data_IF_894768297387
#
_entry.id   IF_894768297387
#
_cell.length_a   1.000
_cell.length_b   1.000
_cell.length_c   1.000
_cell.angle_alpha   90.00
_cell.angle_beta   90.00
_cell.angle_gamma   90.00
#
_symmetry.space_group_name_H-M   'P 1'
#
loop_
_entity.id
_entity.type
_entity.pdbx_description
1 polymer ?
#
# COMPACT_ATOMS: atom_id res chain seq x y z
N UNK A 1 -44.69 -45.23 -7.77
CA UNK A 1 -44.08 -44.37 -8.86
C UNK A 1 -43.74 -43.22 -7.93
N UNK A 2 -42.50 -43.74 -8.04
CA UNK A 2 -41.08 -42.56 -7.28
C UNK A 2 -41.04 -41.13 -7.60
N UNK A 3 -41.42 -39.99 -6.71
CA UNK A 3 -41.45 -38.64 -7.40
C UNK A 3 -40.04 -38.17 -6.79
N UNK A 4 -39.02 -38.12 -8.29
CA UNK A 4 -37.60 -37.39 -7.14
C UNK A 4 -37.70 -36.21 -7.39
N UNK A 5 -37.85 -35.44 -6.48
CA UNK A 5 -37.40 -33.89 -6.50
C UNK A 5 -35.73 -33.83 -6.62
N UNK A 6 -35.64 -33.11 -7.94
CA UNK A 6 -34.30 -32.46 -7.90
C UNK A 6 -34.28 -31.18 -6.76
N UNK A 7 -33.70 -31.07 -6.02
CA UNK A 7 -33.03 -29.78 -5.80
C UNK A 7 -32.06 -28.92 -6.31
N UNK A 8 -32.28 -27.86 -7.27
CA UNK A 8 -31.30 -26.87 -7.64
C UNK A 8 -31.26 -26.32 -6.34
N UNK A 9 -30.02 -26.71 -6.02
CA UNK A 9 -29.17 -25.68 -5.16
C UNK A 9 -28.68 -24.63 -6.77
N UNK A 10 -29.67 -23.27 -6.37
CA UNK A 10 -28.95 -22.06 -6.75
C UNK A 10 -27.77 -21.87 -5.53
N UNK A 11 -26.63 -21.73 -6.50
CA UNK A 11 -25.39 -21.34 -5.74
C UNK A 11 -25.30 -19.91 -5.99
N UNK A 12 -25.71 -18.79 -5.63
CA UNK A 12 -25.52 -17.15 -5.50
C UNK A 12 -24.09 -17.08 -5.51
N UNK A 13 -23.51 -17.15 -6.40
CA UNK A 13 -22.27 -16.72 -6.82
C UNK A 13 -22.23 -15.39 -6.41
N UNK A 14 -21.82 -14.71 -5.38
CA UNK A 14 -21.60 -13.16 -5.07
C UNK A 14 -20.92 -12.56 -6.52
N UNK A 15 -21.60 -11.77 -7.13
CA UNK A 15 -21.84 -10.56 -8.54
C UNK A 15 -20.13 -9.55 -7.75
N UNK A 16 -19.31 -10.19 -7.32
CA UNK A 16 -18.28 -9.27 -7.07
C UNK A 16 -17.75 -8.57 -8.34
N UNK A 17 -17.94 -7.59 -8.48
CA UNK A 17 -17.79 -7.02 -9.56
C UNK A 17 -16.26 -6.79 -10.46
N UNK A 18 -16.43 -7.36 -11.57
CA UNK A 18 -14.17 -7.48 -11.87
C UNK A 18 -13.29 -6.41 -10.90
N UNK A 19 -12.14 -7.01 -10.57
CA UNK A 19 -11.37 -5.68 -10.34
C UNK A 19 -10.99 -4.81 -11.50
N UNK A 20 -11.49 -3.41 -11.45
CA UNK A 20 -10.76 -2.67 -12.40
C UNK A 20 -9.52 -1.92 -12.24
N UNK A 21 -8.03 -2.21 -12.59
CA UNK A 21 -7.20 -2.35 -12.25
C UNK A 21 -6.61 -0.73 -12.82
N UNK A 22 -6.35 0.43 -12.42
CA UNK A 22 -6.29 1.33 -12.89
C UNK A 22 -4.72 1.67 -12.53
N UNK A 23 -3.74 2.62 -13.13
CA UNK A 23 -2.29 3.22 -13.36
C UNK A 23 -1.99 3.72 -11.54
N UNK A 24 -1.60 3.40 -10.65
CA UNK A 24 -1.03 3.92 -9.64
C UNK A 24 -1.63 3.58 -8.22
N UNK A 25 -1.15 3.92 -6.91
CA UNK A 25 -1.33 3.64 -6.21
C UNK A 25 -2.09 4.52 -5.47
N UNK A 26 -3.13 4.67 -4.79
CA UNK A 26 -4.31 5.27 -4.37
C UNK A 26 -4.04 6.11 -2.90
N UNK A 27 -3.88 7.03 -2.56
CA UNK A 27 -2.91 7.57 -1.38
C UNK A 27 -4.05 8.27 -0.93
N UNK A 28 -4.36 8.13 0.86
CA UNK A 28 -4.81 9.30 1.69
C UNK A 28 -3.76 9.45 2.67
N UNK A 29 -4.74 10.91 3.17
CA UNK A 29 -4.07 11.65 4.06
C UNK A 29 -5.18 11.74 5.59
N UNK A 30 -4.19 11.85 6.68
CA UNK A 30 -4.82 12.12 8.14
C UNK A 30 -4.46 12.84 8.27
N UNK A 31 -4.79 14.17 9.51
CA UNK A 31 -4.33 14.18 10.36
C UNK A 31 -3.80 13.45 11.66
N UNK A 32 -3.19 13.96 11.89
CA UNK A 32 -2.69 13.36 13.59
C UNK A 32 -1.55 12.01 12.98
N UNK A 33 -0.89 11.51 14.19
CA UNK A 33 0.54 10.51 13.88
C UNK A 33 -0.33 9.16 14.15
N UNK A 34 -0.37 7.85 13.59
CA UNK A 34 -0.92 7.08 13.51
C UNK A 34 -0.39 6.16 13.40
N UNK A 35 0.77 6.03 12.80
CA UNK A 35 1.50 5.43 11.78
C UNK A 35 1.58 3.98 12.77
N UNK A 36 1.78 3.84 14.13
CA UNK A 36 1.96 2.58 15.17
C UNK A 36 0.49 1.73 15.24
N UNK A 37 -0.86 2.64 14.57
CA UNK A 37 -1.83 2.15 14.96
C UNK A 37 -2.90 1.49 13.58
N UNK A 38 -2.13 0.33 12.89
CA UNK A 38 -2.57 0.42 11.60
C UNK A 38 -4.31 -0.43 11.69
N UNK A 39 -4.90 -0.26 12.75
CA UNK A 39 -6.43 -0.30 12.64
C UNK A 39 -7.00 1.34 12.55
N UNK A 40 -6.40 2.02 12.90
CA UNK A 40 -6.76 3.43 12.58
C UNK A 40 -7.19 3.58 11.47
N UNK A 41 -6.23 2.97 10.26
CA UNK A 41 -6.68 3.01 8.84
C UNK A 41 -8.05 2.77 8.31
N UNK A 42 -8.44 1.91 9.02
CA UNK A 42 -9.68 0.43 8.31
C UNK A 42 -11.22 1.41 8.45
N UNK A 43 -10.91 2.20 9.28
CA UNK A 43 -12.21 3.76 9.64
C UNK A 43 -12.32 4.89 9.47
N UNK A 44 -10.61 5.25 9.58
CA UNK A 44 -10.76 6.99 9.40
C UNK A 44 -10.87 7.50 8.30
N UNK A 45 -11.50 8.52 7.71
CA UNK A 45 -11.79 9.15 6.47
C UNK A 45 -10.87 10.02 6.58
N UNK A 46 -10.25 9.67 5.29
CA UNK A 46 -9.08 10.94 4.77
C UNK A 46 -9.33 12.34 4.84
N UNK A 47 -8.29 13.30 5.17
CA UNK A 47 -8.54 14.45 5.59
C UNK A 47 -7.32 15.74 4.58
N UNK A 48 -7.90 16.95 3.84
CA UNK A 48 -6.30 17.08 3.66
C UNK A 48 -5.71 17.92 4.61
N UNK A 49 -4.30 17.97 4.73
CA UNK A 49 -3.71 18.58 5.63
C UNK A 49 -2.60 19.44 4.94
N UNK A 50 -1.95 20.06 5.59
CA UNK A 50 -1.12 21.50 4.40
C UNK A 50 -1.19 21.09 3.36
N UNK A 51 -0.33 20.85 2.44
CA UNK A 51 -0.72 21.50 0.93
C UNK A 51 -1.03 19.52 0.45
N UNK A 52 -1.12 18.33 1.40
CA UNK A 52 -1.65 17.16 0.92
C UNK A 52 -3.37 17.12 1.04
N UNK A 53 -3.95 16.73 -0.52
CA UNK A 53 -5.03 16.36 -0.49
C UNK A 53 -5.46 15.01 0.29
N UNK A 54 -6.77 15.14 0.71
CA UNK A 54 -7.39 14.12 1.60
C UNK A 54 -7.10 12.82 1.10
N UNK A 55 -7.01 12.72 -0.48
CA UNK A 55 -6.44 11.84 -1.58
C UNK A 55 -6.14 12.03 -2.74
N UNK A 56 -5.23 11.66 -3.13
CA UNK A 56 -4.52 11.55 -4.67
C UNK A 56 -4.34 10.08 -5.04
N UNK A 57 -3.75 10.05 -6.58
CA UNK A 57 -3.26 9.07 -7.18
C UNK A 57 -1.95 8.87 -7.50
N UNK A 58 -0.66 8.39 -6.94
CA UNK A 58 0.68 8.56 -8.03
C UNK A 58 1.06 7.11 -8.56
N UNK A 59 1.85 7.59 -9.46
CA UNK A 59 1.87 6.52 -10.70
C UNK A 59 3.04 6.13 -10.72
N UNK A 60 4.01 7.00 -10.70
CA UNK A 60 5.49 6.68 -11.14
C UNK A 60 6.67 7.15 -9.78
N UNK A 61 6.44 7.46 -9.27
CA UNK A 61 6.92 7.55 -8.00
C UNK A 61 5.96 7.36 -6.75
N UNK A 62 6.54 6.56 -5.57
CA UNK A 62 5.59 6.71 -4.61
C UNK A 62 6.47 7.56 -3.53
N UNK A 63 6.07 8.63 -2.95
CA UNK A 63 6.46 9.13 -1.85
C UNK A 63 5.85 9.94 -1.35
N UNK A 64 6.28 10.94 -0.42
CA UNK A 64 6.43 12.03 0.87
C UNK A 64 7.44 12.95 0.35
N UNK A 65 7.20 13.81 -0.84
CA UNK A 65 8.33 14.64 -0.43
C UNK A 65 8.51 15.97 0.34
N UNK A 66 9.80 16.12 1.08
CA UNK A 66 10.68 16.76 2.38
C UNK A 66 9.52 18.41 1.57
N UNK A 67 8.39 18.25 2.41
CA UNK A 67 7.95 19.93 1.98
C UNK A 67 7.98 19.89 3.69
N UNK A 68 7.47 21.59 3.96
CA UNK A 68 7.18 21.80 4.97
C UNK A 68 5.45 21.96 5.38
N UNK A 69 5.09 20.63 5.03
CA UNK A 69 3.58 20.22 5.13
C UNK A 69 2.73 20.31 6.48
N UNK A 70 4.04 20.44 7.56
CA UNK A 70 3.54 20.22 8.57
C UNK A 70 3.93 19.08 9.79
N UNK A 71 3.44 19.07 10.79
CA UNK A 71 3.64 18.10 11.55
C UNK A 71 2.45 17.85 11.97
N UNK A 72 2.95 16.10 12.29
CA UNK A 72 1.52 15.07 12.97
C UNK A 72 0.55 14.72 11.81
N UNK A 73 0.77 14.34 11.31
CA UNK A 73 0.01 13.93 10.23
C UNK A 73 0.48 12.32 9.35
N UNK A 74 -0.38 11.60 8.88
CA UNK A 74 -0.16 10.21 8.52
C UNK A 74 -0.78 10.20 6.96
N UNK A 75 -0.38 9.30 6.27
CA UNK A 75 -0.49 8.37 4.39
C UNK A 75 -0.68 7.13 4.41
N UNK A 76 -0.73 7.33 4.03
CA UNK A 76 -1.47 5.44 3.32
C UNK A 76 -1.37 5.44 1.79
N UNK A 77 -1.03 4.43 1.12
CA UNK A 77 -0.54 4.01 -0.01
C UNK A 77 -1.64 2.22 0.10
N UNK A 78 -2.85 2.40 -1.39
CA UNK A 78 -3.19 0.90 -1.29
C UNK A 78 -3.45 0.89 -2.90
N UNK A 79 -3.38 0.23 -2.94
CA UNK A 79 -2.98 -0.83 -4.17
C UNK A 79 -2.56 -2.17 -4.44
N UNK A 80 -1.75 -2.49 -5.64
CA UNK A 80 -1.03 -3.77 -6.00
C UNK A 80 0.03 -3.70 -6.80
N UNK A 81 0.87 -4.49 -6.60
CA UNK A 81 2.16 -4.18 -7.33
C UNK A 81 2.35 -5.58 -8.06
N UNK A 82 2.63 -5.35 -9.44
CA UNK A 82 2.80 -6.12 -10.65
C UNK A 82 3.98 -6.09 -10.81
N UNK A 83 4.99 -7.27 -10.38
CA UNK A 83 5.95 -7.27 -10.79
C UNK A 83 6.04 -7.39 -12.78
N UNK A 84 7.86 -6.90 -13.39
CA UNK A 84 7.47 -7.33 -14.09
C UNK A 84 8.59 -8.29 -14.60
N UNK A 85 9.29 -8.94 -14.36
CA UNK A 85 9.95 -10.31 -13.98
C UNK A 85 9.64 -11.14 -12.86
N UNK A 86 9.82 -12.78 -13.02
CA UNK A 86 9.23 -13.37 -11.79
C UNK A 86 11.32 -13.26 -11.41
N UNK A 87 11.62 -12.98 -10.21
CA UNK A 87 12.47 -12.86 -9.54
C UNK A 87 12.16 -12.80 -7.78
N UNK A 88 13.37 -12.44 -7.37
CA UNK A 88 13.38 -12.33 -5.77
C UNK A 88 13.63 -10.40 -5.61
N UNK A 89 12.32 -9.52 -5.63
CA UNK A 89 12.76 -8.22 -5.35
C UNK A 89 13.19 -8.31 -3.80
N UNK A 90 14.31 -6.95 -3.86
CA UNK A 90 13.98 -5.94 -2.57
C UNK A 90 13.55 -4.91 -2.51
N UNK A 91 12.23 -4.96 -1.58
CA UNK A 91 11.76 -3.90 -1.27
C UNK A 91 12.54 -2.71 -0.47
N UNK A 92 12.27 -1.59 -0.46
CA UNK A 92 12.40 -0.86 0.17
C UNK A 92 12.05 0.50 0.56
N UNK A 93 11.88 0.82 1.95
CA UNK A 93 11.07 2.20 2.05
C UNK A 93 12.29 2.70 3.60
N UNK A 94 12.56 4.41 2.51
CA UNK A 94 13.20 5.44 3.93
C UNK A 94 11.78 6.41 4.27
N UNK A 95 12.20 6.30 5.23
CA UNK A 95 10.98 7.63 5.77
C UNK A 95 11.76 8.29 6.95
N UNK A 96 11.50 9.67 7.33
CA UNK A 96 11.72 10.37 8.73
C UNK A 96 9.93 10.92 8.52
N UNK A 97 9.44 10.65 10.42
CA UNK A 97 9.15 9.25 10.67
C UNK A 97 9.53 7.95 10.09
N UNK A 98 8.22 7.43 10.84
CA UNK A 98 7.97 6.03 10.77
C UNK A 98 7.04 5.47 9.94
N UNK A 99 7.19 4.60 9.01
CA UNK A 99 6.64 3.67 8.21
C UNK A 99 6.68 2.37 7.95
N UNK A 100 5.33 1.47 7.41
CA UNK A 100 5.30 0.21 7.40
C UNK A 100 4.97 -0.25 6.13
N UNK A 101 5.20 -1.55 5.61
CA UNK A 101 4.62 -2.05 4.10
C UNK A 101 4.04 -3.05 4.82
N UNK A 102 3.28 -3.91 3.74
CA UNK A 102 2.72 -5.31 3.82
C UNK A 102 2.69 -5.62 1.96
N UNK A 103 2.87 -6.34 1.91
CA UNK A 103 2.42 -7.35 0.34
C UNK A 103 2.24 -8.16 0.97
N UNK A 104 1.30 -8.77 -0.40
CA UNK A 104 0.43 -10.35 -0.41
C UNK A 104 -0.81 -10.23 0.54
N UNK A 105 -1.69 -11.02 0.85
CA UNK A 105 -2.63 -11.21 1.95
C UNK A 105 -2.82 -10.55 3.44
N UNK A 106 -1.25 -10.27 4.09
CA UNK A 106 -1.76 -8.98 5.15
C UNK A 106 -1.72 -7.20 4.64
N UNK A 107 -1.38 -7.22 3.67
CA UNK A 107 -1.64 -6.05 2.73
C UNK A 107 -3.59 -5.80 2.83
N UNK A 108 -4.25 -7.01 2.79
CA UNK A 108 -6.04 -7.10 2.11
C UNK A 108 -6.24 -6.74 3.87
N UNK A 109 -6.22 -7.60 4.35
CA UNK A 109 -6.85 -7.63 5.86
C UNK A 109 -5.96 -8.27 6.94
N UNK A 110 -6.07 -8.20 8.24
CA UNK A 110 -5.49 -8.41 9.40
C UNK A 110 -3.81 -7.76 9.35
N UNK A 111 -3.33 -6.69 8.85
CA UNK A 111 -2.44 -5.90 9.23
C UNK A 111 -2.06 -5.54 10.23
N UNK A 112 -0.86 -5.64 10.85
CA UNK A 112 -0.30 -5.10 12.43
C UNK A 112 0.93 -5.14 11.74
N UNK A 113 1.68 -3.97 12.71
CA UNK A 113 3.23 -3.82 12.75
C UNK A 113 3.74 -4.87 13.23
N UNK A 114 3.32 -5.60 13.83
CA UNK A 114 4.09 -7.36 13.94
C UNK A 114 4.12 -8.17 12.67
N UNK A 115 3.01 -8.15 11.75
CA UNK A 115 3.39 -8.77 10.91
C UNK A 115 3.44 -7.64 9.20
N UNK A 116 3.96 -6.56 9.45
CA UNK A 116 4.84 -6.26 8.21
C UNK A 116 5.39 -6.57 7.46
N UNK A 117 5.67 -6.50 6.21
CA UNK A 117 7.07 -6.72 4.90
C UNK A 117 7.95 -6.23 5.81
N UNK A 118 8.02 -4.69 5.89
CA UNK A 118 8.85 -3.85 6.36
C UNK A 118 8.39 -3.36 7.58
N UNK A 119 9.43 -3.19 8.81
CA UNK A 119 8.87 -2.53 9.68
C UNK A 119 10.38 -1.20 10.12
N UNK A 120 9.36 -0.34 10.01
CA UNK A 120 10.43 1.37 9.87
C UNK A 120 9.51 2.08 10.86
N UNK A 121 9.00 1.19 11.97
CA UNK A 121 8.23 2.18 12.71
C UNK A 121 8.69 2.94 14.36
N UNK A 122 8.13 3.74 14.67
CA UNK A 122 8.48 4.97 15.76
C UNK A 122 9.16 6.24 15.18
N UNK A 123 9.44 7.15 16.40
CA UNK A 123 9.80 8.10 15.77
C UNK A 123 11.28 8.60 15.70
N UNK A 124 11.54 8.95 14.16
CA UNK A 124 13.46 8.55 13.71
C UNK A 124 14.00 9.30 12.61
N UNK A 125 15.13 10.13 12.89
CA UNK A 125 15.17 10.59 11.14
C UNK A 125 15.34 9.83 10.04
N UNK A 126 16.03 10.47 9.12
CA UNK A 126 15.77 9.66 7.76
C UNK A 126 16.75 7.95 7.93
N UNK A 127 15.36 7.24 7.94
CA UNK A 127 15.76 5.54 7.80
C UNK A 127 15.88 4.95 6.80
N UNK A 128 16.54 3.94 6.06
CA UNK A 128 15.86 3.11 5.12
C UNK A 128 16.02 1.52 5.76
N UNK A 129 14.86 1.04 5.70
CA UNK A 129 14.97 -0.70 5.56
C UNK A 129 14.47 -0.94 4.28
N UNK A 130 14.88 -2.39 4.43
CA UNK A 130 14.34 -3.23 3.37
C UNK A 130 13.73 -4.67 3.48
N UNK A 131 13.20 -5.56 2.96
CA UNK A 131 12.83 -6.69 2.76
C UNK A 131 12.99 -7.25 1.53
N UNK A 132 13.19 -8.51 1.52
CA UNK A 132 12.79 -9.25 -0.19
C UNK A 132 11.93 -10.50 0.21
N UNK A 133 11.08 -10.07 -1.30
CA UNK A 133 9.64 -11.22 -1.38
C UNK A 133 9.72 -11.92 -3.07
N UNK A 134 9.99 -13.07 -3.35
CA UNK A 134 9.92 -13.68 -4.03
C UNK A 134 8.58 -13.75 -5.05
N UNK A 135 8.68 -12.85 -6.53
CA UNK A 135 7.36 -12.36 -6.78
C UNK A 135 7.41 -13.02 -8.10
N UNK A 136 6.48 -13.13 -8.96
CA UNK A 136 5.98 -13.71 -10.38
C UNK A 136 5.48 -12.78 -11.42
N UNK A 137 5.99 -13.02 -12.54
CA UNK A 137 6.07 -11.73 -13.50
C UNK A 137 3.96 -11.13 -13.86
N UNK A 138 3.85 -10.71 -13.96
CA UNK A 138 2.41 -10.21 -14.69
C UNK A 138 1.12 -10.50 -13.34
N UNK A 139 1.85 -10.80 -12.29
CA UNK A 139 0.71 -10.81 -11.38
C UNK A 139 0.42 -9.78 -9.67
N UNK A 140 -0.70 -9.58 -9.85
CA UNK A 140 -1.23 -8.51 -9.07
C UNK A 140 -0.90 -8.83 -7.54
N UNK A 141 -0.18 -8.28 -6.82
CA UNK A 141 0.28 -8.52 -5.50
C UNK A 141 -0.24 -7.42 -4.71
N UNK A 142 -1.09 -7.92 -3.84
CA UNK A 142 -1.85 -6.73 -2.80
C UNK A 142 -0.65 -5.55 -2.23
N UNK A 143 -0.64 -4.44 -2.22
CA UNK A 143 0.81 -3.89 -1.35
C UNK A 143 -0.19 -2.47 -0.39
N UNK A 144 0.32 -2.43 0.45
CA UNK A 144 -0.29 -1.24 1.29
C UNK A 144 1.10 -0.84 2.27
N UNK A 145 0.80 0.38 2.08
CA UNK A 145 1.82 1.35 3.15
C UNK A 145 1.50 2.71 3.86
N UNK A 146 2.27 2.64 5.18
CA UNK A 146 1.85 4.03 5.77
C UNK A 146 2.97 4.66 6.04
N UNK A 147 2.95 5.53 6.13
CA UNK A 147 3.62 6.75 6.78
C UNK A 147 3.08 7.83 7.83
N UNK A 148 3.97 7.93 8.87
CA UNK A 148 3.62 8.68 9.58
C UNK A 148 4.56 9.81 9.94
N UNK A 149 4.25 11.40 10.61
CA UNK A 149 5.09 12.38 10.77
C UNK A 149 4.54 13.11 12.19
N UNK A 150 5.57 13.20 13.11
CA UNK A 150 5.41 13.91 14.36
C UNK A 150 5.58 15.00 14.01
N UNK A 151 7.10 15.16 13.57
CA UNK A 151 7.42 17.13 13.43
C UNK A 151 8.98 16.81 12.92
N UNK A 152 9.17 17.85 12.47
CA UNK A 152 10.68 17.95 11.53
C UNK A 152 10.68 17.86 10.52
N UNK A 153 11.44 17.52 9.83
CA UNK A 153 11.54 17.09 8.69
C UNK A 153 11.15 15.89 8.10
N UNK A 154 9.78 15.73 6.61
CA UNK A 154 9.33 14.64 6.45
C UNK A 154 9.79 14.25 5.41
N UNK A 155 9.82 12.95 5.22
CA UNK A 155 10.32 12.32 4.20
C UNK A 155 9.88 10.88 4.32
N UNK A 156 9.03 10.23 2.59
CA UNK A 156 9.06 9.31 2.63
C UNK A 156 9.03 8.40 0.85
N UNK A 157 10.10 7.75 1.43
CA UNK A 157 10.21 7.19 -0.53
C UNK A 157 10.37 5.63 -0.08
N UNK A 158 9.20 4.86 -1.62
CA UNK A 158 9.32 3.98 -1.88
C UNK A 158 10.92 3.42 -2.93
N UNK A 159 11.72 2.01 -2.96
CA UNK A 159 12.10 1.76 -3.90
C UNK A 159 12.16 0.44 -4.25
N UNK A 160 12.58 -0.47 -5.31
CA UNK A 160 12.72 -1.37 -5.54
C UNK A 160 14.09 -1.69 -6.43
N UNK A 161 14.64 -3.04 -5.98
CA UNK A 161 15.59 -3.61 -6.79
C UNK A 161 15.66 -5.44 -7.28
N UNK A 162 15.87 -5.65 -8.32
CA UNK A 162 16.01 -7.02 -8.24
C UNK A 162 17.57 -7.69 -9.19
N UNK A 163 17.73 -8.83 -9.34
CA UNK A 163 19.12 -9.10 -9.64
C UNK A 163 19.61 -8.59 -10.99
N UNK A 164 18.10 -8.07 -12.19
CA UNK A 164 18.42 -7.70 -13.14
C UNK A 164 17.94 -6.06 -12.83
N UNK A 165 17.69 -5.50 -11.94
CA UNK A 165 16.81 -4.22 -12.08
C UNK A 165 17.45 -3.31 -10.87
N UNK A 166 17.85 -2.19 -11.52
CA UNK A 166 19.06 -1.97 -10.64
C UNK A 166 17.94 -1.16 -9.17
N UNK A 167 18.74 -0.68 -8.18
CA UNK A 167 17.68 -0.09 -7.11
C UNK A 167 16.86 0.95 -7.70
N UNK A 168 15.38 1.72 -7.85
CA UNK A 168 14.91 1.99 -8.41
C UNK A 168 13.90 3.26 -7.86
N UNK A 169 12.89 4.23 -7.64
CA UNK A 169 12.02 4.77 -7.32
C UNK A 169 11.08 4.75 -8.44
N UNK A 170 11.40 4.29 -9.47
CA UNK A 170 10.58 4.53 -10.80
C UNK A 170 9.54 2.88 -10.80
N UNK A 171 8.52 3.35 -10.46
CA UNK A 171 7.25 2.27 -10.38
C UNK A 171 6.39 2.34 -11.60
N UNK A 172 6.72 3.11 -12.60
CA UNK A 172 5.78 3.10 -14.21
C UNK A 172 5.31 1.89 -14.16
N UNK A 173 4.17 1.84 -14.28
CA UNK A 173 3.54 -0.25 -15.16
C UNK A 173 3.60 -0.77 -14.08
N UNK A 174 3.78 -0.39 -13.00
CA UNK A 174 4.34 -1.59 -11.84
C UNK A 174 3.39 -1.54 -10.66
N UNK A 175 2.17 -0.55 -10.39
CA UNK A 175 1.30 -0.15 -9.40
C UNK A 175 0.46 0.37 -9.94
N UNK A 176 -0.53 0.03 -9.24
CA UNK A 176 -2.24 0.10 -9.68
C UNK A 176 -3.02 -0.07 -8.53
N UNK A 177 -4.50 0.50 -8.59
CA UNK A 177 -5.06 0.40 -7.62
C UNK A 177 -6.71 0.22 -8.19
N UNK A 178 -7.46 -0.19 -7.48
CA UNK A 178 -9.19 -1.07 -7.91
C UNK A 178 -9.59 0.30 -7.83
N UNK A 179 -10.10 0.98 -8.88
CA UNK A 179 -10.59 2.55 -9.08
C UNK A 179 -12.31 2.11 -8.56
N UNK A 180 -12.70 0.98 -8.13
CA UNK A 180 -13.89 0.42 -7.48
C UNK A 180 -13.95 0.68 -6.16
N UNK A 181 -12.89 0.35 -5.35
CA UNK A 181 -12.90 0.41 -3.85
C UNK A 181 -11.91 1.55 -3.84
N UNK A 182 -11.48 2.34 -4.25
CA UNK A 182 -10.57 3.24 -4.26
C UNK A 182 -8.72 2.60 -3.02
N UNK A 183 -9.00 1.64 -3.73
CA UNK A 183 -7.46 1.34 -3.64
C UNK A 183 -7.05 -0.26 -3.94
N UNK A 184 -7.67 -1.22 -2.93
CA UNK A 184 -7.51 -2.72 -2.54
C UNK A 184 -8.71 -3.71 -2.69
#
# INVERSE_FOLDING_TARGET
MAITVLSNIFTIIPNTPPLTYTAGLYKRTFAGYHNENPSFFATATPATYGSNPATSVQTTIIQEPSSDDGTNFSVQWLGYFKPTTTETYTLFISSDDGSYLWIGANAISGFTTANSTINNGGAHGPVEVSATVSLTAGIYYPIRMQFGEIGGGDVFTFNHSTPTITKTTNVTGKVFYNSITNGL
#
